data_IF_430252524704
#
_entry.id   IF_430252524704
#
_cell.length_a   1.000
_cell.length_b   1.000
_cell.length_c   1.000
_cell.angle_alpha   90.00
_cell.angle_beta   90.00
_cell.angle_gamma   90.00
#
_symmetry.space_group_name_H-M   'P 1'
#
loop_
_entity.id
_entity.type
_entity.pdbx_description
1 polymer ?
#
# COMPACT_ATOMS: atom_id res chain seq x y z
N UNK A 1 -6.87 -2.65 -4.47
CA UNK A 1 -7.21 -2.91 -5.62
C UNK A 1 -6.75 -2.62 -7.13
N UNK A 2 -7.17 -1.05 -7.04
CA UNK A 2 -5.99 -0.18 -8.46
C UNK A 2 -4.49 -0.41 -8.33
N UNK A 3 -4.06 0.06 -6.74
CA UNK A 3 -2.32 -0.44 -7.49
C UNK A 3 -1.82 -1.57 -7.90
N UNK A 4 -2.51 -3.19 -7.07
CA UNK A 4 -2.15 -4.35 -7.21
C UNK A 4 -2.57 -4.43 -8.95
N UNK A 5 -3.53 -4.28 -9.24
CA UNK A 5 -3.97 -3.88 -10.46
C UNK A 5 -2.97 -2.90 -11.64
N UNK A 6 -2.84 -2.40 -11.30
CA UNK A 6 -1.47 -1.60 -12.09
C UNK A 6 -0.41 -2.46 -12.31
N UNK A 7 0.68 -3.04 -10.66
CA UNK A 7 1.12 -3.89 -10.93
C UNK A 7 1.41 -5.32 -11.66
N UNK A 8 0.56 -6.03 -11.83
CA UNK A 8 -0.07 -6.90 -12.75
C UNK A 8 -0.12 -6.54 -13.75
N UNK A 9 -0.60 -5.65 -14.62
CA UNK A 9 -0.31 -5.20 -15.95
C UNK A 9 0.71 -4.55 -16.10
N UNK A 10 1.32 -4.63 -15.36
CA UNK A 10 3.28 -4.17 -15.33
C UNK A 10 3.68 -5.39 -15.86
N UNK A 11 2.99 -6.69 -15.85
CA UNK A 11 3.90 -8.10 -15.75
C UNK A 11 4.34 -8.49 -14.60
N UNK A 12 3.93 -8.19 -13.11
CA UNK A 12 4.48 -8.57 -12.15
C UNK A 12 3.53 -9.62 -11.72
N UNK A 13 3.91 -10.92 -11.13
CA UNK A 13 2.64 -11.89 -10.99
C UNK A 13 3.67 -12.21 -9.22
N UNK A 14 4.88 -12.03 -8.77
CA UNK A 14 5.09 -12.56 -7.42
C UNK A 14 5.04 -11.10 -6.81
N UNK A 15 3.65 -10.62 -6.22
CA UNK A 15 3.75 -9.33 -5.86
C UNK A 15 3.67 -9.50 -3.92
N UNK A 16 4.45 -9.07 -3.23
CA UNK A 16 4.12 -8.88 -1.63
C UNK A 16 3.34 -8.26 -0.82
N UNK A 17 2.72 -8.30 -0.20
CA UNK A 17 1.72 -7.04 0.73
C UNK A 17 2.22 -7.07 1.99
N UNK A 18 2.51 -5.43 1.87
CA UNK A 18 2.61 -5.16 3.56
C UNK A 18 1.52 -4.62 4.06
N UNK A 19 0.83 -5.67 4.78
CA UNK A 19 -0.74 -5.74 5.41
C UNK A 19 -0.96 -5.14 6.81
N UNK A 20 -2.09 -4.58 7.43
CA UNK A 20 -2.20 -4.98 8.35
C UNK A 20 -2.34 -6.57 9.53
N UNK A 21 -1.93 -6.23 10.34
CA UNK A 21 -1.99 -7.66 11.14
C UNK A 21 -3.47 -8.42 10.94
N UNK A 22 -3.44 -9.61 11.30
CA UNK A 22 -4.77 -10.21 11.19
C UNK A 22 -5.94 -9.92 11.80
N UNK A 23 -5.78 -9.52 13.06
CA UNK A 23 -6.74 -9.14 13.90
C UNK A 23 -7.28 -7.73 14.18
N UNK A 24 -7.04 -7.10 12.57
CA UNK A 24 -7.59 -5.31 12.20
C UNK A 24 -8.80 -5.69 11.41
N UNK A 25 -9.90 -5.36 11.95
CA UNK A 25 -11.08 -5.85 11.48
C UNK A 25 -11.35 -4.48 10.59
N UNK A 26 -10.63 -3.01 10.89
CA UNK A 26 -10.75 -1.68 9.79
C UNK A 26 -10.41 -1.81 8.14
N UNK A 27 -9.74 -0.90 7.84
CA UNK A 27 -9.37 -0.47 6.97
C UNK A 27 -8.16 -1.31 5.97
N UNK A 28 -7.28 -1.77 6.86
CA UNK A 28 -6.02 -2.96 6.52
C UNK A 28 -6.90 -4.48 6.26
N UNK A 29 -8.07 -4.95 6.78
CA UNK A 29 -8.66 -5.85 5.79
C UNK A 29 -9.18 -5.92 4.45
N UNK A 30 -10.00 -4.63 4.27
CA UNK A 30 -10.26 -3.97 3.12
C UNK A 30 -9.24 -3.90 1.76
N UNK A 31 -8.26 -2.92 2.27
CA UNK A 31 -6.97 -3.17 1.59
C UNK A 31 -6.50 -4.52 1.25
N UNK A 32 -6.40 -5.51 2.27
CA UNK A 32 -5.66 -7.08 2.03
C UNK A 32 -6.55 -8.06 1.01
N UNK A 33 -8.00 -7.83 1.05
CA UNK A 33 -9.18 -7.92 0.13
C UNK A 33 -9.37 -7.17 -1.18
N UNK A 34 -8.97 -6.10 -1.23
CA UNK A 34 -8.27 -5.45 -2.43
C UNK A 34 -7.35 -6.10 -3.31
N UNK A 35 -6.05 -6.67 -2.28
CA UNK A 35 -5.07 -7.17 -3.29
C UNK A 35 -5.45 -8.55 -3.65
N UNK A 36 -5.88 -9.25 -2.64
CA UNK A 36 -6.39 -10.65 -3.25
C UNK A 36 -7.38 -10.71 -3.98
N UNK A 37 -8.28 -9.78 -4.08
CA UNK A 37 -9.42 -9.52 -5.45
C UNK A 37 -8.38 -9.29 -6.96
N UNK A 38 -7.90 -8.55 -6.94
CA UNK A 38 -6.45 -7.95 -7.59
C UNK A 38 -5.78 -8.86 -8.45
N UNK A 39 -5.50 -10.03 -7.36
CA UNK A 39 -4.70 -10.95 -8.40
C UNK A 39 -5.70 -11.83 -8.76
N UNK A 40 -6.59 -12.21 -8.04
CA UNK A 40 -7.69 -13.33 -8.49
C UNK A 40 -8.00 -12.47 -10.16
N UNK A 41 -8.88 -11.39 -10.30
CA UNK A 41 -9.39 -10.88 -11.65
C UNK A 41 -8.00 -10.77 -12.54
N UNK A 42 -6.98 -10.89 -12.36
CA UNK A 42 -5.87 -10.92 -13.36
C UNK A 42 -5.45 -12.47 -13.32
N UNK A 43 -5.79 -13.80 -13.43
CA UNK A 43 -5.54 -15.04 -13.12
C UNK A 43 -4.47 -15.32 -12.25
N UNK A 44 -3.81 -14.63 -11.15
CA UNK A 44 -2.95 -15.19 -10.15
C UNK A 44 -3.13 -15.51 -8.65
N UNK A 45 -2.64 -16.34 -8.90
CA UNK A 45 -2.79 -17.61 -7.51
C UNK A 45 -2.10 -16.22 -6.22
N UNK A 46 -2.84 -15.92 -5.04
CA UNK A 46 -2.84 -15.93 -4.00
C UNK A 46 -1.82 -16.91 -3.22
N UNK A 47 -0.59 -15.98 -2.86
CA UNK A 47 0.36 -16.93 -1.92
C UNK A 47 0.68 -16.60 -0.75
N UNK A 48 0.58 -17.32 0.55
CA UNK A 48 0.36 -16.62 1.76
C UNK A 48 1.09 -16.28 1.87
N UNK A 49 2.44 -17.23 1.85
CA UNK A 49 3.98 -16.32 1.86
C UNK A 49 4.23 -15.28 1.86
N UNK A 50 3.76 -14.65 0.75
CA UNK A 50 3.51 -13.00 0.25
C UNK A 50 2.73 -12.02 0.81
N UNK A 51 1.87 -12.53 1.97
CA UNK A 51 1.34 -11.44 3.43
C UNK A 51 2.13 -11.40 4.11
N UNK A 52 2.15 -10.26 4.51
CA UNK A 52 3.22 -9.75 5.49
C UNK A 52 2.49 -8.58 6.06
N UNK A 53 2.38 -9.40 7.75
CA UNK A 53 1.63 -8.26 8.38
C UNK A 53 2.86 -7.95 9.05
N UNK A 54 1.79 -6.60 9.74
CA UNK A 54 2.66 -5.42 10.22
C UNK A 54 2.99 -6.19 11.76
N UNK A 55 4.25 -6.13 12.65
CA UNK A 55 4.46 -6.60 13.68
C UNK A 55 3.90 -5.64 14.92
N UNK A 56 2.89 -6.72 15.79
CA UNK A 56 2.30 -6.22 16.89
C UNK A 56 3.16 -5.60 17.93
N UNK A 57 4.63 -6.00 18.26
CA UNK A 57 5.60 -5.19 18.86
C UNK A 57 6.10 -3.50 18.38
N UNK A 58 5.72 -3.14 17.66
CA UNK A 58 6.03 -2.05 16.99
C UNK A 58 5.20 -1.28 16.27
N UNK A 59 5.13 0.20 16.07
CA UNK A 59 3.96 1.31 15.90
C UNK A 59 3.52 0.91 14.67
N UNK A 60 1.97 0.65 14.30
CA UNK A 60 0.89 0.71 13.61
C UNK A 60 1.67 1.64 12.03
N UNK A 61 1.81 1.32 10.72
CA UNK A 61 1.62 2.10 9.83
C UNK A 61 3.23 2.96 9.94
N UNK A 62 3.94 2.76 10.99
CA UNK A 62 4.96 3.20 11.24
C UNK A 62 6.36 2.71 10.14
N UNK A 63 7.47 3.43 9.61
CA UNK A 63 8.60 3.29 8.88
C UNK A 63 9.57 2.20 9.62
N UNK A 64 9.78 1.74 10.96
CA UNK A 64 10.05 1.04 11.64
C UNK A 64 9.97 -0.51 11.56
N UNK A 65 8.06 -0.11 11.20
CA UNK A 65 7.25 -1.27 10.87
C UNK A 65 7.63 -1.99 9.51
N UNK A 66 7.70 -1.03 8.58
CA UNK A 66 8.16 -1.39 7.16
C UNK A 66 9.34 -1.43 6.99
N UNK A 67 10.38 -1.51 7.77
CA UNK A 67 11.68 -1.85 7.43
C UNK A 67 11.73 -2.96 8.08
N UNK A 68 11.43 -3.55 9.52
CA UNK A 68 11.72 -4.93 9.69
C UNK A 68 10.79 -5.68 9.52
N UNK A 69 10.01 -5.53 9.07
CA UNK A 69 8.86 -6.81 8.29
C UNK A 69 9.24 -7.24 6.65
N UNK A 70 10.08 -5.64 6.41
CA UNK A 70 10.83 -6.14 4.81
C UNK A 70 12.08 -6.70 4.96
N UNK A 71 13.04 -6.45 6.43
CA UNK A 71 13.95 -7.23 6.43
C UNK A 71 13.91 -8.81 6.62
N UNK A 72 12.50 -8.78 7.73
CA UNK A 72 12.37 -10.30 8.15
C UNK A 72 11.71 -11.57 6.71
N UNK A 73 11.30 -10.69 5.55
CA UNK A 73 10.71 -11.03 4.60
C UNK A 73 11.94 -11.64 3.49
N UNK A 74 12.82 -10.31 3.52
CA UNK A 74 14.08 -10.81 2.43
C UNK A 74 15.30 -11.81 3.15
N UNK A 75 15.30 -11.83 4.44
CA UNK A 75 15.77 -13.50 5.34
C UNK A 75 15.02 -14.61 4.56
N UNK A 76 13.97 -14.78 4.27
CA UNK A 76 13.41 -15.85 4.36
C UNK A 76 13.32 -16.19 2.43
N UNK A 77 14.26 -15.17 1.67
CA UNK A 77 14.35 -15.73 0.21
C UNK A 77 13.33 -15.83 -0.45
N UNK A 78 12.18 -15.55 -0.22
CA UNK A 78 10.88 -16.32 -0.79
C UNK A 78 10.97 -14.84 -2.22
N UNK A 79 10.99 -15.53 -3.50
CA UNK A 79 10.84 -14.59 -4.69
C UNK A 79 9.51 -13.86 -4.70
N UNK A 80 10.06 -12.37 -4.57
CA UNK A 80 8.78 -11.14 -5.26
C UNK A 80 9.51 -9.96 -6.38
N UNK A 81 8.37 -9.66 -7.13
CA UNK A 81 9.11 -8.97 -8.44
C UNK A 81 8.54 -7.16 -7.97
N UNK A 82 7.88 -7.68 -6.70
CA UNK A 82 7.05 -6.32 -6.83
C UNK A 82 7.07 -6.11 -4.98
N UNK A 83 6.60 -4.87 -4.37
CA UNK A 83 5.74 -4.96 -2.73
C UNK A 83 5.27 -3.77 -2.34
N UNK A 84 3.67 -3.81 -2.37
CA UNK A 84 2.81 -2.99 -2.09
C UNK A 84 2.50 -3.07 -0.85
N UNK A 85 3.18 -1.74 -0.58
CA UNK A 85 3.13 -1.41 1.23
C UNK A 85 1.24 -0.55 1.63
N UNK A 86 0.61 -1.09 2.48
CA UNK A 86 -0.80 -0.56 2.52
C UNK A 86 -0.66 0.79 2.95
N UNK A 87 0.18 1.54 2.68
CA UNK A 87 1.06 2.62 3.40
C UNK A 87 2.03 3.07 2.80
N UNK A 88 2.21 4.48 2.68
CA UNK A 88 3.50 5.35 2.12
C UNK A 88 4.33 4.87 3.09
N UNK A 89 4.28 5.57 4.67
CA UNK A 89 5.28 5.48 5.35
C UNK A 89 5.45 4.02 5.46
N UNK A 90 5.50 2.55 5.28
CA UNK A 90 5.54 1.39 5.50
C UNK A 90 6.16 1.23 3.93
N UNK A 91 5.91 1.93 3.51
CA UNK A 91 6.76 1.71 1.78
C UNK A 91 7.91 2.29 1.98
N UNK A 92 8.35 3.55 2.55
CA UNK A 92 9.60 4.26 2.50
C UNK A 92 10.14 3.59 4.10
N UNK A 93 9.94 2.52 4.94
CA UNK A 93 10.15 1.85 5.71
C UNK A 93 11.13 0.68 4.82
N UNK A 94 10.01 0.18 3.91
CA UNK A 94 10.29 -1.32 2.91
C UNK A 94 12.11 -0.63 2.01
N UNK A 95 11.55 0.43 1.59
CA UNK A 95 12.32 0.64 0.36
C UNK A 95 13.82 0.84 1.13
N UNK A 96 13.84 1.37 2.35
CA UNK A 96 14.98 1.51 3.29
C UNK A 96 15.65 0.15 3.62
N UNK A 97 14.92 -0.67 3.79
CA UNK A 97 15.48 -2.45 4.08
C UNK A 97 15.64 -3.21 3.18
N UNK A 98 15.11 -2.82 1.16
CA UNK A 98 15.63 -3.27 0.49
C UNK A 98 17.08 -2.69 0.37
N UNK A 99 17.19 -1.52 0.40
CA UNK A 99 18.14 -0.64 -0.07
C UNK A 99 19.83 -1.50 0.84
N UNK A 100 19.45 -1.71 2.35
CA UNK A 100 20.34 -2.20 3.17
C UNK A 100 20.78 -3.72 2.95
N UNK A 101 19.87 -4.43 2.29
CA UNK A 101 20.26 -5.77 1.19
C UNK A 101 20.49 -5.66 0.19
N UNK A 102 20.88 -4.72 -0.73
CA UNK A 102 21.60 -4.11 -1.67
C UNK A 102 20.69 -4.53 -2.57
N UNK A 103 19.44 -4.32 -2.78
CA UNK A 103 18.29 -4.65 -3.70
C UNK A 103 18.23 -3.14 -4.35
N UNK A 104 17.81 -2.63 -5.30
CA UNK A 104 18.04 -1.98 -6.33
C UNK A 104 16.54 -2.08 -6.50
N UNK A 105 15.84 -0.44 -6.32
CA UNK A 105 14.51 -0.03 -6.65
C UNK A 105 14.41 0.88 -7.76
N UNK A 106 13.76 0.97 -9.04
CA UNK A 106 12.70 -0.40 -9.39
C UNK A 106 13.12 -1.79 -9.51
N UNK A 107 14.43 -1.77 -9.98
CA UNK A 107 15.25 -3.08 -10.76
C UNK A 107 15.06 -4.40 -10.18
N UNK A 108 15.57 -4.63 -9.15
CA UNK A 108 14.99 -6.17 -8.34
C UNK A 108 13.64 -6.15 -8.05
N UNK A 109 13.28 -5.12 -7.49
CA UNK A 109 11.60 -5.01 -6.61
C UNK A 109 11.31 -3.89 -6.86
N UNK A 110 10.10 -3.94 -7.40
CA UNK A 110 9.01 -2.47 -7.98
C UNK A 110 8.28 -2.33 -6.52
N UNK A 111 8.59 -1.27 -6.41
CA UNK A 111 7.83 -0.74 -4.66
C UNK A 111 7.05 0.33 -4.71
N UNK A 112 5.73 -0.16 -4.50
CA UNK A 112 4.45 0.86 -3.96
C UNK A 112 4.07 1.22 -3.04
N UNK A 113 3.37 2.56 -2.60
CA UNK A 113 2.30 2.79 -1.40
C UNK A 113 0.83 3.49 -1.85
N UNK A 114 0.40 3.81 -0.83
CA UNK A 114 -0.80 4.43 -0.45
C UNK A 114 -0.54 5.49 0.89
N UNK A 115 -1.69 6.75 0.08
CA UNK A 115 -1.69 7.62 1.07
C UNK A 115 -1.68 8.68 -0.36
N UNK A 116 -0.37 8.90 -1.04
CA UNK A 116 -0.19 10.21 -1.59
C UNK A 116 0.67 10.94 -0.79
N UNK A 117 1.23 10.47 0.52
CA UNK A 117 2.04 11.58 1.08
C UNK A 117 3.46 12.56 0.80
N UNK A 118 3.81 13.59 0.84
CA UNK A 118 4.00 14.59 0.62
C UNK A 118 5.52 13.85 0.37
N UNK A 119 6.26 13.40 1.31
CA UNK A 119 7.97 13.04 1.30
C UNK A 119 8.39 11.86 1.04
N UNK A 120 6.90 11.07 -0.24
CA UNK A 120 7.26 10.27 -1.01
C UNK A 120 7.81 10.54 -2.22
N UNK A 121 7.82 11.56 -2.79
CA UNK A 121 8.16 12.69 -3.75
C UNK A 121 9.83 12.84 -3.68
N UNK A 122 10.20 13.23 -2.45
CA UNK A 122 11.48 13.47 -2.29
C UNK A 122 12.65 12.37 -2.09
N UNK A 123 11.80 11.03 -1.66
CA UNK A 123 12.90 9.53 -1.33
C UNK A 123 13.13 9.58 -2.56
N UNK A 124 14.37 8.37 -2.97
CA UNK A 124 14.79 8.22 -3.54
C UNK A 124 14.72 6.41 -4.02
N UNK A 125 14.18 5.84 -4.84
CA UNK A 125 13.84 6.34 -6.07
C UNK A 125 12.12 6.92 -5.52
N UNK A 126 11.82 8.11 -6.13
CA UNK A 126 10.20 8.34 -5.68
C UNK A 126 9.58 7.10 -5.88
N UNK A 127 8.22 7.70 -4.76
CA UNK A 127 7.33 6.77 -4.22
C UNK A 127 5.91 6.75 -5.00
N UNK A 128 6.07 5.48 -6.07
CA UNK A 128 4.56 5.11 -6.68
C UNK A 128 3.85 4.80 -5.72
N UNK A 129 2.29 5.71 -5.89
CA UNK A 129 1.43 5.39 -4.70
C UNK A 129 0.09 6.07 -5.16
N UNK A 130 -0.93 5.14 -4.54
CA UNK A 130 -2.27 5.61 -4.72
C UNK A 130 -2.63 6.71 -3.53
N UNK A 131 -2.86 8.01 -4.27
CA UNK A 131 -2.96 9.38 -3.36
C UNK A 131 -4.74 9.33 -3.11
N UNK A 132 -4.56 9.62 -1.94
CA UNK A 132 -6.17 9.85 -1.51
C UNK A 132 -6.62 11.25 -1.76
N UNK A 133 -8.11 11.46 -2.59
CA UNK A 133 -7.95 12.61 -2.10
C UNK A 133 -8.88 13.97 -1.23
N UNK A 134 -7.59 13.65 -0.03
CA UNK A 134 -7.79 13.91 1.57
C UNK A 134 -8.61 15.22 1.83
N UNK A 135 -8.06 16.31 0.88
CA UNK A 135 -9.49 17.79 0.73
C UNK A 135 -10.69 17.38 0.30
N UNK A 136 -11.30 16.35 -0.68
CA UNK A 136 -12.50 16.40 -0.78
C UNK A 136 -13.07 15.24 0.31
N UNK A 137 -12.30 14.78 0.97
CA UNK A 137 -13.00 13.54 2.20
C UNK A 137 -12.95 14.68 3.23
N UNK A 138 -12.30 15.71 3.38
CA UNK A 138 -12.22 16.59 4.76
C UNK A 138 -13.72 17.25 4.34
N UNK A 139 -13.53 18.01 3.17
CA UNK A 139 -15.07 18.89 3.33
C UNK A 139 -16.14 18.59 3.51
N UNK A 140 -16.35 16.78 2.92
CA UNK A 140 -17.25 16.33 2.56
C UNK A 140 -17.87 15.58 3.94
N UNK A 141 -16.94 15.60 4.92
CA UNK A 141 -16.98 14.67 6.01
C UNK A 141 -16.98 16.12 7.01
N UNK A 142 -16.86 17.38 6.78
CA UNK A 142 -16.98 19.05 7.72
C UNK A 142 -18.75 19.22 7.03
N UNK A 143 -18.96 19.10 5.96
CA UNK A 143 -20.64 19.08 5.31
C UNK A 143 -21.81 18.07 6.06
N UNK A 144 -21.08 16.80 6.28
CA UNK A 144 -22.26 15.59 6.10
C UNK A 144 -21.58 16.31 7.96
N UNK A 145 -20.77 16.47 8.52
CA UNK A 145 -21.41 16.44 10.17
C UNK A 145 -22.21 18.13 10.83
N UNK A 146 -22.19 18.92 9.89
CA UNK A 146 -22.91 20.06 10.25
C UNK A 146 -24.57 19.70 9.76
N UNK A 147 -24.56 18.95 8.62
CA UNK A 147 -26.10 18.77 8.37
C UNK A 147 -26.52 17.91 9.46
N UNK A 148 -25.88 16.92 10.08
CA UNK A 148 -26.18 15.79 11.02
C UNK A 148 -26.55 16.86 12.29
N UNK A 149 -25.56 17.44 12.47
CA UNK A 149 -25.80 18.63 13.91
C UNK A 149 -26.99 19.60 13.88
N UNK A 150 -27.55 20.07 12.51
CA UNK A 150 -28.36 21.01 12.19
C UNK A 150 -29.65 19.84 11.91
N UNK A 151 -29.62 18.93 12.15
CA UNK A 151 -30.75 17.53 11.71
C UNK A 151 -31.41 17.51 10.87
N UNK A 152 -30.72 18.12 9.72
CA UNK A 152 -30.88 17.92 8.03
C UNK A 152 -30.66 16.84 7.15
N UNK A 153 -29.59 15.96 7.67
CA UNK A 153 -29.92 14.59 6.94
C UNK A 153 -29.33 13.66 8.47
N UNK A 154 -29.29 12.48 8.31
CA UNK A 154 -28.95 11.37 8.95
C UNK A 154 -27.20 10.65 8.36
N UNK A 155 -26.94 9.77 9.18
CA UNK A 155 -26.07 9.30 8.86
C UNK A 155 -25.62 8.92 7.12
N UNK A 156 -24.21 8.86 6.85
CA UNK A 156 -23.96 9.37 5.10
C UNK A 156 -22.85 8.38 5.04
N UNK A 157 -23.05 7.59 3.85
CA UNK A 157 -21.63 6.77 3.80
C UNK A 157 -20.83 7.34 1.97
N UNK A 158 -19.95 8.01 1.90
CA UNK A 158 -19.38 8.34 0.85
C UNK A 158 -18.19 7.61 0.68
N UNK A 159 -17.63 7.07 -0.94
CA UNK A 159 -16.77 6.50 -1.33
C UNK A 159 -16.03 7.40 -2.41
N UNK A 160 -14.97 7.70 -2.25
CA UNK A 160 -14.03 8.90 -2.83
C UNK A 160 -13.38 8.05 -3.44
N UNK A 161 -12.35 7.38 -4.98
CA UNK A 161 -11.74 7.61 -5.66
C UNK A 161 -10.54 7.86 -5.74
N UNK A 162 -9.29 6.73 -5.31
CA UNK A 162 -7.82 7.29 -4.98
C UNK A 162 -7.49 7.70 -6.52
N UNK A 163 -6.56 8.47 -6.78
CA UNK A 163 -5.92 8.70 -7.90
C UNK A 163 -4.45 8.17 -7.79
N UNK A 164 -4.08 7.07 -8.68
CA UNK A 164 -2.97 6.38 -9.25
C UNK A 164 -1.61 7.17 -9.40
N UNK A 165 -0.95 7.40 -8.69
CA UNK A 165 0.25 8.21 -9.22
C UNK A 165 1.55 7.51 -9.77
N UNK A 166 1.92 7.46 -10.27
CA UNK A 166 2.97 6.62 -10.97
C UNK A 166 4.56 7.22 -11.14
N UNK A 167 5.53 6.98 -10.40
CA UNK A 167 6.84 7.68 -10.11
C UNK A 167 8.01 6.70 -10.08
N UNK A 168 9.43 6.48 -10.20
CA UNK A 168 10.02 5.86 -10.30
C UNK A 168 10.29 4.46 -9.90
N UNK A 169 9.65 4.41 -8.74
CA UNK A 169 9.77 3.21 -7.89
C UNK A 169 9.25 1.90 -8.35
N UNK A 170 8.33 1.99 -9.69
CA UNK A 170 7.92 1.01 -10.20
C UNK A 170 8.33 1.00 -11.38
N UNK A 171 8.96 -0.16 -12.01
CA UNK A 171 8.83 -0.52 -13.69
C UNK A 171 8.09 -1.49 -14.18
N UNK A 172 7.70 -1.70 -15.73
CA UNK A 172 7.37 -2.91 -16.24
C UNK A 172 8.02 -4.19 -15.63
N UNK A 173 7.71 -5.14 -15.60
CA UNK A 173 7.95 -6.59 -16.28
C UNK A 173 7.46 -7.07 -17.48
N UNK A 174 8.79 -6.96 -18.88
CA UNK A 174 8.83 -7.88 -19.54
C UNK A 174 8.95 -9.07 -19.49
#
# INVERSE_FOLDING_TARGET
>A
YKMVGYLCKNGHKDIAILCARKTDASIGKLRLEGYKKALKDNGIEVREELILPMRSDLEDYSLENGYMVTKEFLEKQIPCTAIFAISDMLAIGAGKALSDAGYKVPEDISLAGFDGVEIGKYVIPSLTTLKQPVDSMARETARILFDIIGKKAKHQHCVFDGELVVRDSTMSRT
#
